data_IF_061248748468
#
_entry.id   IF_061248748468
#
_cell.length_a   1.000
_cell.length_b   1.000
_cell.length_c   1.000
_cell.angle_alpha   90.00
_cell.angle_beta   90.00
_cell.angle_gamma   90.00
#
_symmetry.space_group_name_H-M   'P 1'
#
loop_
_entity.id
_entity.type
_entity.pdbx_description
1 polymer ?
#
# COMPACT_ATOMS: atom_id res chain seq x y z
N UNK A 1 -17.33 -1.84 -22.79
CA UNK A 1 -18.07 -1.12 -21.80
C UNK A 1 -17.23 -0.32 -21.33
N UNK A 2 -16.94 1.14 -20.84
CA UNK A 2 -16.22 1.97 -19.99
C UNK A 2 -15.96 1.96 -18.64
N UNK A 3 -15.65 0.96 -18.20
CA UNK A 3 -14.94 0.82 -16.50
C UNK A 3 -14.53 2.29 -16.24
N UNK A 4 -15.42 3.21 -15.64
CA UNK A 4 -14.36 4.10 -14.70
C UNK A 4 -13.61 3.43 -13.48
N UNK A 5 -12.44 3.67 -13.92
CA UNK A 5 -11.37 3.44 -12.52
C UNK A 5 -12.16 3.85 -11.06
N UNK A 6 -12.67 3.00 -10.24
CA UNK A 6 -13.04 3.67 -8.94
C UNK A 6 -11.78 3.50 -7.86
N UNK A 7 -11.23 4.72 -7.55
CA UNK A 7 -10.18 4.76 -6.41
C UNK A 7 -11.13 4.99 -5.28
N UNK A 8 -11.09 4.35 -3.79
CA UNK A 8 -11.85 4.69 -3.05
C UNK A 8 -10.51 4.70 -1.68
N UNK A 9 -10.70 5.44 -1.49
CA UNK A 9 -9.14 5.76 0.04
C UNK A 9 -10.08 6.08 1.40
N UNK A 10 -9.32 5.08 2.77
CA UNK A 10 -10.34 5.13 3.48
C UNK A 10 -9.51 5.33 4.95
N UNK A 11 -9.70 6.94 5.63
CA UNK A 11 -8.94 7.87 6.46
C UNK A 11 -9.64 6.74 7.80
N UNK A 12 -8.76 7.12 8.66
CA UNK A 12 -8.83 6.70 9.99
C UNK A 12 -7.86 6.56 11.12
N UNK A 13 -7.40 7.01 12.32
CA UNK A 13 -7.03 6.65 13.69
C UNK A 13 -6.39 5.32 13.26
N UNK A 14 -4.85 5.19 14.04
CA UNK A 14 -4.22 4.18 13.81
C UNK A 14 -5.45 3.12 14.86
N UNK A 15 -5.71 1.61 14.71
CA UNK A 15 -6.41 1.10 15.45
C UNK A 15 -7.94 1.47 14.75
N UNK A 16 -8.21 1.70 14.36
CA UNK A 16 -9.99 2.25 13.89
C UNK A 16 -10.56 1.22 12.96
N UNK A 17 -10.05 -0.06 12.38
CA UNK A 17 -10.45 -1.15 11.49
C UNK A 17 -10.44 -1.01 9.86
N UNK A 18 -9.61 0.68 9.79
CA UNK A 18 -9.55 0.89 8.28
C UNK A 18 -8.88 -0.58 7.61
N UNK A 19 -8.04 -1.42 7.69
CA UNK A 19 -7.22 -2.22 6.79
C UNK A 19 -8.27 -3.15 7.07
N UNK A 20 -8.93 -3.65 8.08
CA UNK A 20 -10.23 -4.61 8.07
C UNK A 20 -10.97 -4.10 7.12
N UNK A 21 -11.72 -2.71 6.66
CA UNK A 21 -12.76 -2.47 6.12
C UNK A 21 -12.16 -2.43 4.76
N UNK A 22 -11.10 -2.52 5.02
CA UNK A 22 -10.40 -2.20 3.00
C UNK A 22 -10.76 -3.32 2.59
N UNK A 23 -10.40 -3.80 2.75
CA UNK A 23 -10.79 -5.69 2.84
C UNK A 23 -11.53 -6.32 2.46
N UNK A 24 -12.58 -5.61 3.29
CA UNK A 24 -14.10 -6.35 3.41
C UNK A 24 -14.77 -6.24 1.93
N UNK A 25 -14.36 -4.71 1.70
CA UNK A 25 -15.03 -3.81 0.65
C UNK A 25 -14.32 -4.52 -0.73
N UNK A 26 -12.91 -4.47 -0.48
CA UNK A 26 -12.45 -4.66 -1.94
C UNK A 26 -13.07 -6.68 -2.18
N UNK A 27 -13.21 -7.10 -1.31
CA UNK A 27 -13.28 -8.29 -1.73
C UNK A 27 -15.31 -8.18 -2.24
N UNK A 28 -15.86 -7.36 -1.83
CA UNK A 28 -17.38 -7.18 -2.33
C UNK A 28 -17.51 -6.84 -3.87
N UNK A 29 -16.38 -5.54 -4.34
CA UNK A 29 -16.37 -4.71 -5.72
C UNK A 29 -15.53 -5.39 -6.28
N UNK A 30 -14.60 -6.93 -5.97
CA UNK A 30 -13.97 -7.21 -6.48
C UNK A 30 -12.64 -6.45 -7.09
N UNK A 31 -12.00 -5.47 -6.24
CA UNK A 31 -10.79 -4.39 -6.36
C UNK A 31 -9.78 -5.18 -5.73
N UNK A 32 -8.77 -4.21 -5.87
CA UNK A 32 -7.62 -4.99 -4.80
C UNK A 32 -7.59 -3.73 -3.87
N UNK A 33 -6.69 -4.57 -2.82
CA UNK A 33 -7.03 -3.81 -1.55
C UNK A 33 -4.95 -3.32 -1.29
N UNK A 34 -5.00 -2.54 -1.60
CA UNK A 34 -3.41 -1.33 -1.37
C UNK A 34 -3.51 -0.70 0.27
N UNK A 35 -2.74 -1.50 1.22
CA UNK A 35 -2.17 -0.56 2.07
C UNK A 35 -0.48 -0.33 2.00
N UNK A 36 -0.51 1.13 2.44
CA UNK A 36 1.06 1.52 2.43
C UNK A 36 1.99 1.33 3.15
N UNK A 37 1.16 0.51 4.74
CA UNK A 37 2.12 0.14 5.95
C UNK A 37 2.65 -1.12 5.48
N UNK A 38 1.44 -2.14 4.47
CA UNK A 38 2.18 -3.27 4.12
C UNK A 38 3.15 -3.14 3.17
N UNK A 39 2.99 -2.55 2.47
CA UNK A 39 3.73 -2.18 0.93
C UNK A 39 5.60 -1.73 1.46
N UNK A 40 5.55 -1.00 2.52
CA UNK A 40 6.39 -0.68 3.21
C UNK A 40 6.90 -1.63 3.99
N UNK A 41 6.46 -2.16 4.63
CA UNK A 41 6.95 -3.43 5.56
C UNK A 41 7.17 -4.93 4.52
N UNK A 42 6.62 -4.98 3.13
CA UNK A 42 7.47 -5.43 2.05
C UNK A 42 8.92 -5.39 1.85
N UNK A 43 9.05 -4.25 1.24
CA UNK A 43 9.90 -3.14 0.83
C UNK A 43 11.09 -3.08 2.00
N UNK A 44 11.12 -3.16 3.88
CA UNK A 44 11.62 -3.30 4.12
C UNK A 44 12.70 -4.71 4.90
N UNK A 45 11.70 -5.56 4.55
CA UNK A 45 11.97 -7.45 4.34
C UNK A 45 12.90 -7.85 3.20
N UNK A 46 12.92 -6.89 1.89
CA UNK A 46 14.39 -6.62 0.97
C UNK A 46 15.59 -6.78 1.72
N UNK A 47 16.32 -7.55 0.47
CA UNK A 47 17.76 -7.33 0.91
C UNK A 47 18.86 -6.14 0.66
N UNK A 48 17.97 -5.28 0.38
CA UNK A 48 18.95 -3.84 -0.29
C UNK A 48 19.03 -2.83 0.85
N UNK A 49 20.06 -1.84 0.32
CA UNK A 49 20.25 -0.54 1.13
C UNK A 49 19.29 0.06 1.59
N UNK A 50 18.24 0.66 1.14
CA UNK A 50 16.96 1.07 0.87
C UNK A 50 16.06 0.34 2.73
N UNK A 51 16.16 -0.97 2.32
CA UNK A 51 15.38 -1.68 3.19
C UNK A 51 15.99 -1.83 4.65
N UNK A 52 17.13 -2.13 4.61
CA UNK A 52 18.14 -1.77 5.88
C UNK A 52 18.25 -0.40 6.44
N UNK A 53 17.75 0.97 5.56
CA UNK A 53 17.08 2.13 6.35
C UNK A 53 16.29 2.32 6.79
N UNK A 54 15.15 2.01 5.95
CA UNK A 54 14.06 1.87 6.18
C UNK A 54 13.41 1.01 7.67
N UNK A 55 13.98 0.19 7.65
CA UNK A 55 13.39 -1.18 9.00
C UNK A 55 13.58 -0.77 9.87
N UNK A 56 14.18 0.05 10.44
CA UNK A 56 14.29 0.70 11.89
C UNK A 56 13.58 2.40 12.23
N UNK A 57 13.16 2.90 10.74
CA UNK A 57 11.97 3.66 10.63
C UNK A 57 10.80 3.64 11.15
N UNK A 58 10.61 2.09 10.48
CA UNK A 58 9.03 1.26 10.73
C UNK A 58 9.02 0.86 12.14
N UNK A 59 9.95 0.29 12.84
CA UNK A 59 10.60 -0.16 13.82
C UNK A 59 9.76 0.41 15.06
N UNK A 60 10.44 1.99 15.26
CA UNK A 60 9.89 3.10 15.72
C UNK A 60 8.84 3.29 15.29
N UNK A 61 8.05 3.13 14.36
CA UNK A 61 6.53 3.92 13.88
C UNK A 61 6.63 5.45 13.84
N UNK A 62 7.84 5.67 13.34
CA UNK A 62 7.81 6.76 12.59
C UNK A 62 7.46 7.31 11.33
N UNK A 63 6.95 8.22 10.74
CA UNK A 63 6.61 8.49 9.82
C UNK A 63 7.87 8.43 8.07
N UNK A 64 7.55 7.56 6.88
CA UNK A 64 9.22 8.13 6.40
C UNK A 64 8.56 9.09 5.48
N UNK A 65 9.27 9.11 4.34
CA UNK A 65 9.84 10.40 3.46
C UNK A 65 8.44 10.10 2.71
N UNK A 66 7.68 10.96 2.19
CA UNK A 66 6.55 11.36 1.62
C UNK A 66 7.05 10.11 0.08
N UNK A 67 7.73 11.07 -0.39
CA UNK A 67 8.31 10.07 -2.04
C UNK A 67 8.63 8.61 -1.81
N UNK A 68 8.94 8.08 -0.64
CA UNK A 68 8.66 6.58 -0.55
C UNK A 68 7.32 5.94 -0.19
N UNK A 69 6.23 6.90 0.31
CA UNK A 69 4.93 5.85 0.02
C UNK A 69 4.43 6.30 -1.74
N UNK A 70 4.96 6.95 -2.12
CA UNK A 70 4.68 7.49 -3.81
C UNK A 70 5.67 6.62 -4.50
N UNK A 71 6.52 5.82 -4.16
CA UNK A 71 7.32 4.97 -4.73
C UNK A 71 6.58 3.48 -5.09
N UNK A 72 6.48 3.51 -3.53
CA UNK A 72 5.68 2.05 -3.53
C UNK A 72 4.38 1.78 -3.92
N UNK A 73 3.40 3.12 -4.24
CA UNK A 73 2.41 2.66 -5.14
C UNK A 73 2.57 2.82 -6.48
N UNK A 74 3.78 3.79 -6.39
CA UNK A 74 3.41 3.88 -8.59
C UNK A 74 4.04 1.85 -8.69
N UNK A 75 4.74 1.35 -7.95
CA UNK A 75 5.55 0.30 -7.76
C UNK A 75 4.36 -0.92 -8.31
N UNK A 76 3.73 -0.60 -6.81
CA UNK A 76 2.74 -1.58 -7.14
C UNK A 76 1.69 -1.58 -8.31
N UNK A 77 1.23 -0.34 -8.42
CA UNK A 77 -0.07 0.11 -9.56
C UNK A 77 0.51 -0.45 -10.46
N UNK A 78 1.92 0.05 -11.20
CA UNK A 78 2.81 -0.56 -12.29
C UNK A 78 2.10 -2.42 -12.75
N UNK A 79 2.53 -2.87 -11.83
CA UNK A 79 2.51 -4.10 -12.02
C UNK A 79 0.90 -4.75 -11.98
N UNK A 80 0.11 -4.06 -11.08
CA UNK A 80 -1.24 -4.58 -12.04
C UNK A 80 -1.85 -4.14 -13.39
N UNK A 81 -1.24 -3.28 -13.54
CA UNK A 81 -1.66 -2.86 -15.12
C UNK A 81 -0.85 -3.54 -15.86
N UNK A 82 0.27 -4.44 -15.93
CA UNK A 82 0.92 -5.18 -16.47
C UNK A 82 0.16 -6.53 -16.61
N UNK A 83 -0.44 -6.99 -15.33
CA UNK A 83 -1.15 -7.98 -15.41
C UNK A 83 -2.65 -8.48 -15.95
N UNK A 84 -2.63 -6.96 -16.32
CA UNK A 84 -4.00 -6.71 -16.82
C UNK A 84 -4.20 -6.45 -18.54
N UNK A 85 -3.09 -7.20 -19.13
CA UNK A 85 -2.87 -7.41 -20.64
C UNK A 85 -3.14 -8.70 -21.06
#
# INVERSE_FOLDING_TARGET
MNRKATTIIILGRPGSGKGTQAALIAKKIKADALGTGDLLRDLADEKTYLAKQLAPILKKGKLVPTWLASFVWIRELGKNRLNAF
#
